data_IF_487997448897
#
_entry.id   IF_487997448897
#
_cell.length_a   1.000
_cell.length_b   1.000
_cell.length_c   1.000
_cell.angle_alpha   90.00
_cell.angle_beta   90.00
_cell.angle_gamma   90.00
#
_symmetry.space_group_name_H-M   'P 1'
#
loop_
_entity.id
_entity.type
_entity.pdbx_description
1 polymer ?
#
# COMPACT_ATOMS: atom_id res chain seq x y z
N UNK A 1 32.22 -1.99 41.60
CA UNK A 1 33.56 -1.84 41.61
C UNK A 1 33.78 -1.07 39.62
N UNK A 2 34.74 -0.08 39.60
CA UNK A 2 34.02 0.19 38.18
C UNK A 2 35.23 -0.26 36.81
N UNK A 3 34.51 -0.87 35.62
CA UNK A 3 35.89 -0.96 34.89
C UNK A 3 35.31 -0.57 33.86
N UNK A 4 36.33 0.74 32.87
CA UNK A 4 35.77 1.61 32.05
C UNK A 4 36.15 1.02 30.55
N UNK A 5 35.67 1.61 30.05
CA UNK A 5 35.20 0.81 28.08
C UNK A 5 36.70 1.87 27.49
N UNK A 6 37.34 0.76 26.48
CA UNK A 6 38.24 1.33 25.84
C UNK A 6 37.86 1.45 24.35
N UNK A 7 37.54 2.40 24.08
CA UNK A 7 37.04 3.19 22.42
C UNK A 7 38.76 2.68 21.56
N UNK A 8 38.17 2.04 20.87
CA UNK A 8 39.39 2.21 19.49
C UNK A 8 38.16 1.99 17.88
N UNK A 9 38.98 3.14 17.71
CA UNK A 9 38.43 4.00 16.23
C UNK A 9 39.64 2.88 15.42
N UNK A 10 39.40 2.54 14.09
CA UNK A 10 40.47 2.30 13.27
C UNK A 10 39.44 2.45 11.20
N UNK A 11 40.14 3.92 11.31
CA UNK A 11 39.80 3.96 9.87
C UNK A 11 40.52 3.54 9.14
N UNK A 12 40.43 4.04 7.77
CA UNK A 12 41.14 3.60 6.29
C UNK A 12 41.47 2.78 5.91
N UNK A 13 41.48 1.91 4.48
CA UNK A 13 42.08 2.91 3.41
C UNK A 13 41.60 2.08 1.83
N UNK A 14 41.10 3.34 1.39
CA UNK A 14 40.83 2.75 0.00
C UNK A 14 42.31 2.52 -1.32
N UNK A 15 42.44 1.73 -1.79
CA UNK A 15 43.29 1.87 -2.96
C UNK A 15 42.47 1.25 -4.32
N UNK A 16 42.53 2.09 -5.35
CA UNK A 16 41.94 1.54 -7.10
C UNK A 16 43.12 1.09 -7.15
N UNK A 17 43.11 0.43 -8.19
CA UNK A 17 43.96 -0.25 -9.14
C UNK A 17 43.52 -0.79 -10.73
N UNK A 18 43.08 0.22 -11.69
CA UNK A 18 42.87 0.08 -13.12
C UNK A 18 44.20 -1.02 -13.98
N UNK A 19 43.26 -1.56 -14.80
CA UNK A 19 44.09 -1.32 -16.25
C UNK A 19 44.42 -2.66 -16.81
N UNK A 20 44.26 -3.11 -17.83
CA UNK A 20 44.63 -4.26 -19.02
C UNK A 20 44.88 -5.59 -19.04
N UNK A 21 44.59 -6.35 -19.56
CA UNK A 21 44.40 -6.24 -21.44
C UNK A 21 44.05 -7.59 -21.38
N UNK A 22 43.95 -7.31 -23.05
CA UNK A 22 43.27 -8.04 -24.14
C UNK A 22 44.23 -9.74 -24.32
N UNK A 23 43.29 -10.29 -25.00
CA UNK A 23 43.39 -11.08 -26.08
C UNK A 23 43.03 -12.95 -25.22
N UNK A 24 41.92 -13.36 -26.18
CA UNK A 24 42.43 -14.69 -27.64
C UNK A 24 41.75 -15.87 -27.31
N UNK A 25 40.97 -15.93 -28.15
CA UNK A 25 40.54 -17.96 -28.43
C UNK A 25 39.88 -18.81 -27.48
N UNK A 26 38.83 -18.91 -28.16
CA UNK A 26 38.09 -20.08 -28.93
C UNK A 26 38.23 -21.65 -28.14
N UNK A 27 37.30 -22.25 -27.36
CA UNK A 27 36.45 -23.20 -28.06
C UNK A 27 34.95 -23.79 -27.22
N UNK A 28 33.60 -23.71 -27.66
CA UNK A 28 32.89 -24.54 -27.48
C UNK A 28 32.47 -25.65 -26.97
N UNK A 29 31.17 -25.52 -25.72
CA UNK A 29 29.93 -26.12 -26.61
C UNK A 29 29.46 -26.46 -25.03
N UNK A 30 28.10 -26.11 -25.24
CA UNK A 30 26.58 -26.21 -25.53
C UNK A 30 26.08 -25.85 -23.53
N UNK A 31 25.60 -25.07 -23.83
CA UNK A 31 23.54 -25.02 -23.42
C UNK A 31 23.22 -25.59 -21.95
N UNK A 32 23.01 -24.00 -21.26
CA UNK A 32 21.74 -24.15 -20.50
C UNK A 32 21.37 -22.36 -20.50
N UNK A 33 20.16 -22.16 -21.19
CA UNK A 33 19.08 -20.82 -21.29
C UNK A 33 18.82 -20.69 -20.14
N UNK A 34 19.45 -20.02 -19.05
CA UNK A 34 18.83 -19.25 -17.86
C UNK A 34 18.09 -17.46 -18.45
N UNK A 35 17.06 -17.79 -18.97
CA UNK A 35 17.08 -16.41 -19.11
C UNK A 35 16.38 -15.27 -18.28
N UNK A 36 17.79 -14.46 -18.56
CA UNK A 36 18.15 -13.58 -17.88
C UNK A 36 16.08 -12.12 -17.99
N UNK A 37 14.87 -12.64 -17.57
CA UNK A 37 14.17 -11.21 -17.64
C UNK A 37 14.71 -9.81 -16.99
N UNK A 38 15.53 -9.01 -17.95
CA UNK A 38 15.48 -8.06 -17.57
C UNK A 38 14.16 -7.29 -17.26
N UNK A 39 13.75 -6.69 -16.21
CA UNK A 39 12.42 -6.26 -15.71
C UNK A 39 12.61 -4.28 -16.35
N UNK A 40 12.68 -4.11 -17.46
CA UNK A 40 12.87 -2.76 -17.76
C UNK A 40 11.66 -1.97 -17.12
N UNK A 41 12.14 -1.31 -16.15
CA UNK A 41 11.19 -0.24 -15.66
C UNK A 41 11.08 0.48 -16.80
N UNK A 42 9.37 0.69 -17.18
CA UNK A 42 8.93 1.58 -18.00
C UNK A 42 8.98 3.10 -17.30
N UNK A 43 9.83 3.90 -17.15
CA UNK A 43 9.68 5.44 -17.05
C UNK A 43 8.74 6.02 -17.99
N UNK A 44 7.20 5.45 -17.79
CA UNK A 44 6.01 6.26 -18.47
C UNK A 44 6.14 7.84 -17.66
N UNK A 45 6.88 8.49 -18.69
CA UNK A 45 6.51 9.98 -18.36
C UNK A 45 5.57 10.71 -19.02
N UNK A 46 4.44 10.35 -18.13
CA UNK A 46 3.29 11.11 -18.09
C UNK A 46 3.59 12.34 -18.52
N UNK A 47 3.83 13.17 -19.97
CA UNK A 47 3.34 13.93 -20.14
C UNK A 47 2.51 15.19 -19.75
N UNK A 48 2.53 15.70 -18.52
CA UNK A 48 1.14 16.59 -18.12
C UNK A 48 0.53 17.39 -18.61
N UNK A 49 -0.45 16.55 -19.21
CA UNK A 49 -0.96 17.36 -20.34
C UNK A 49 -1.69 18.94 -19.33
N UNK A 50 -1.09 19.62 -19.97
CA UNK A 50 -1.31 21.37 -19.39
C UNK A 50 -2.19 21.96 -19.69
N UNK A 51 -3.35 21.43 -18.81
CA UNK A 51 -4.29 21.93 -18.76
C UNK A 51 -4.22 23.78 -19.05
N UNK A 52 -4.95 24.36 -19.49
CA UNK A 52 -5.00 25.61 -19.80
C UNK A 52 -6.16 25.92 -19.05
N UNK A 53 -6.12 25.90 -17.60
CA UNK A 53 -6.75 27.05 -16.69
C UNK A 53 -7.02 28.00 -17.03
N UNK A 54 -7.92 28.39 -17.83
CA UNK A 54 -8.02 30.31 -17.57
C UNK A 54 -8.06 30.88 -16.28
N UNK A 55 -7.17 30.79 -15.74
CA UNK A 55 -7.16 31.58 -14.36
C UNK A 55 -7.58 30.97 -12.98
N UNK A 56 -8.62 30.13 -13.50
CA UNK A 56 -9.50 29.56 -12.25
C UNK A 56 -8.52 28.65 -11.19
N UNK A 57 -9.10 28.18 -10.39
CA UNK A 57 -8.55 27.49 -9.67
C UNK A 57 -9.11 26.08 -9.58
N UNK A 58 -8.35 25.33 -10.06
CA UNK A 58 -9.02 23.40 -9.97
C UNK A 58 -9.44 23.14 -8.31
N UNK A 59 -10.86 22.91 -8.56
CA UNK A 59 -11.06 22.52 -7.05
C UNK A 59 -11.46 21.16 -6.67
N UNK A 60 -11.05 20.63 -5.80
CA UNK A 60 -10.32 19.08 -5.59
C UNK A 60 -11.63 19.42 -4.27
N UNK A 61 -12.11 17.89 -4.33
CA UNK A 61 -13.00 17.67 -3.03
C UNK A 61 -12.58 15.96 -2.36
N UNK A 62 -12.22 15.83 -1.39
CA UNK A 62 -11.30 14.51 -0.57
C UNK A 62 -13.16 14.44 0.24
N UNK A 63 -13.31 13.35 -0.14
CA UNK A 63 -14.47 12.50 0.89
C UNK A 63 -14.06 11.27 1.23
N UNK A 64 -13.45 11.33 2.60
CA UNK A 64 -13.08 10.03 3.23
C UNK A 64 -14.06 9.50 4.25
N UNK A 65 -14.32 7.93 4.13
CA UNK A 65 -14.61 7.23 5.22
C UNK A 65 -14.53 7.06 6.72
N UNK A 66 -15.31 7.40 7.63
CA UNK A 66 -14.72 7.44 8.59
C UNK A 66 -13.93 8.80 9.20
N UNK A 67 -12.73 9.34 10.29
CA UNK A 67 -12.74 10.34 10.38
C UNK A 67 -10.95 10.13 9.85
N UNK A 68 -10.55 11.62 9.74
CA UNK A 68 -9.05 11.81 10.29
C UNK A 68 -8.39 11.40 11.70
N UNK A 69 -6.99 11.28 11.22
CA UNK A 69 -6.78 10.79 13.18
C UNK A 69 -6.41 9.22 13.06
N UNK A 70 -6.74 8.36 12.31
CA UNK A 70 -6.58 7.03 11.67
C UNK A 70 -5.93 6.26 11.43
N UNK A 71 -4.28 7.26 11.44
CA UNK A 71 -2.91 6.33 10.87
C UNK A 71 -3.11 5.25 9.91
N UNK A 72 -3.65 5.90 8.98
CA UNK A 72 -3.50 4.80 8.00
C UNK A 72 -4.27 5.43 6.53
N UNK A 73 -4.92 4.94 5.67
CA UNK A 73 -5.57 5.57 4.94
C UNK A 73 -6.97 6.75 4.63
N UNK A 74 -7.06 7.58 5.63
CA UNK A 74 -7.50 8.50 5.33
C UNK A 74 -6.42 9.89 5.91
N UNK A 75 -5.56 9.51 7.38
CA UNK A 75 -4.53 10.16 7.09
C UNK A 75 -3.34 10.61 5.84
N UNK A 76 -2.97 9.56 5.53
CA UNK A 76 -2.32 9.05 3.81
C UNK A 76 -3.01 10.36 3.10
N UNK A 77 -4.12 10.11 2.92
CA UNK A 77 -5.25 10.89 1.62
C UNK A 77 -5.19 12.19 2.22
N UNK A 78 -5.67 12.58 3.42
CA UNK A 78 -5.36 14.01 3.82
C UNK A 78 -3.50 14.78 3.46
N UNK A 79 -2.67 13.59 3.63
CA UNK A 79 -1.43 14.78 3.65
C UNK A 79 -1.04 14.54 1.98
N UNK A 80 -1.84 13.65 1.35
CA UNK A 80 -1.53 14.04 -0.05
C UNK A 80 -2.48 15.00 -0.50
N UNK A 81 -3.34 15.93 -0.07
CA UNK A 81 -4.22 17.29 -0.37
C UNK A 81 -3.36 18.11 0.37
N UNK A 82 -3.00 18.24 1.37
CA UNK A 82 -2.00 19.34 2.15
C UNK A 82 -0.58 19.15 1.29
N UNK A 83 -0.55 18.07 0.81
CA UNK A 83 1.26 18.20 -0.60
C UNK A 83 0.72 18.81 -1.89
N UNK A 84 -0.54 18.40 -2.25
CA UNK A 84 -1.21 18.88 -3.47
C UNK A 84 -1.09 20.56 -3.63
N UNK A 85 -1.71 21.06 -1.97
CA UNK A 85 -1.87 22.72 -1.91
C UNK A 85 -0.64 23.48 -1.65
N UNK A 86 0.29 22.06 -0.80
CA UNK A 86 1.82 23.19 -0.47
C UNK A 86 2.32 23.45 -2.57
N UNK A 87 2.21 21.96 -3.10
CA UNK A 87 2.57 21.76 -4.51
C UNK A 87 1.92 23.17 -5.35
N UNK A 88 0.87 23.21 -5.81
CA UNK A 88 -0.20 23.98 -6.91
C UNK A 88 -0.37 25.80 -6.02
N UNK A 89 -0.12 25.72 -4.75
CA UNK A 89 -0.48 26.69 -4.34
C UNK A 89 -2.00 27.45 -4.99
N UNK A 90 -1.99 28.87 -5.41
CA UNK A 90 -2.87 29.55 -6.03
C UNK A 90 -3.67 28.47 -6.95
N UNK A 91 -3.17 27.72 -8.07
CA UNK A 91 -3.70 26.91 -8.50
C UNK A 91 -4.86 26.25 -8.33
N UNK A 92 -4.77 25.29 -7.21
CA UNK A 92 -5.43 24.43 -6.29
C UNK A 92 -6.36 25.55 -4.98
N UNK A 93 -7.58 25.19 -4.76
CA UNK A 93 -8.54 24.97 -4.16
C UNK A 93 -8.63 23.25 -3.45
N UNK A 94 -8.01 23.37 -2.26
CA UNK A 94 -8.38 21.94 -1.66
C UNK A 94 -10.07 21.83 -0.66
N UNK A 95 -10.88 20.82 -0.62
CA UNK A 95 -11.50 20.92 0.37
C UNK A 95 -11.50 19.35 1.02
N UNK A 96 -11.67 19.06 2.30
CA UNK A 96 -11.39 17.94 2.67
C UNK A 96 -12.62 17.46 3.94
N UNK A 97 -13.32 16.74 3.57
CA UNK A 97 -14.57 15.93 4.40
C UNK A 97 -15.03 14.74 4.71
N UNK A 98 -14.85 14.77 5.87
CA UNK A 98 -14.71 13.54 7.12
C UNK A 98 -16.73 13.05 6.75
N UNK A 99 -16.86 11.82 5.95
CA UNK A 99 -18.28 11.39 5.95
C UNK A 99 -18.75 10.32 7.01
N UNK A 100 -17.76 10.29 8.45
CA UNK A 100 -18.25 9.65 9.35
C UNK A 100 -18.04 7.98 9.17
N UNK A 101 -18.97 7.25 9.94
CA UNK A 101 -18.88 5.51 9.79
C UNK A 101 -20.46 5.07 9.39
N UNK A 102 -21.58 6.30 9.07
CA UNK A 102 -22.77 6.14 8.56
C UNK A 102 -22.86 5.98 7.00
N UNK A 103 -22.75 4.82 6.80
CA UNK A 103 -22.69 4.34 5.81
C UNK A 103 -24.01 5.25 4.54
N UNK A 104 -25.02 4.97 5.60
CA UNK A 104 -26.06 5.72 4.58
C UNK A 104 -26.23 7.04 4.24
N UNK A 105 -24.96 7.99 4.60
CA UNK A 105 -24.85 9.14 4.12
C UNK A 105 -23.72 9.08 2.99
N UNK A 106 -23.03 8.48 2.73
CA UNK A 106 -22.25 8.51 2.00
C UNK A 106 -22.40 9.11 0.93
N UNK A 107 -23.75 8.27 -0.07
CA UNK A 107 -23.75 8.28 -1.37
C UNK A 107 -24.14 10.13 -1.01
N UNK A 108 -25.29 10.38 0.06
CA UNK A 108 -25.70 11.79 0.25
C UNK A 108 -24.57 12.74 -0.06
N UNK A 109 -22.89 12.45 1.05
CA UNK A 109 -22.13 13.18 0.75
C UNK A 109 -21.27 13.29 -0.69
N UNK A 110 -21.42 12.58 -1.51
CA UNK A 110 -20.75 12.41 -3.14
C UNK A 110 -21.56 13.07 -3.47
N UNK A 111 -23.12 13.51 -3.90
CA UNK A 111 -23.88 13.70 -4.57
C UNK A 111 -23.61 15.23 -4.35
N UNK A 112 -23.57 15.83 -3.00
CA UNK A 112 -23.74 17.37 -2.82
C UNK A 112 -22.09 17.74 -3.10
N UNK A 113 -21.15 16.85 -2.98
CA UNK A 113 -19.94 17.41 -3.53
C UNK A 113 -19.68 17.31 -5.21
N UNK A 114 -20.72 16.67 -6.09
CA UNK A 114 -21.02 16.19 -7.48
C UNK A 114 -21.98 18.05 -7.95
N UNK A 115 -22.86 18.33 -7.02
CA UNK A 115 -23.12 19.51 -6.92
C UNK A 115 -22.36 20.70 -6.46
N UNK A 116 -21.76 20.67 -5.77
CA UNK A 116 -20.92 21.59 -5.75
C UNK A 116 -19.88 22.14 -6.90
N UNK A 117 -19.01 23.19 -6.40
CA UNK A 117 -18.52 23.67 -7.47
C UNK A 117 -16.86 22.69 -7.79
N UNK A 118 -17.24 22.14 -7.33
CA UNK A 118 -15.50 20.62 -7.57
C UNK A 118 -15.53 20.14 -8.44
N UNK A 119 -13.85 19.98 -9.16
CA UNK A 119 -13.87 20.14 -10.82
C UNK A 119 -13.28 18.22 -10.43
N UNK A 120 -12.91 18.18 -9.46
CA UNK A 120 -12.31 16.77 -9.04
C UNK A 120 -13.10 16.23 -8.19
N UNK A 121 -13.43 14.68 -7.55
CA UNK A 121 -13.79 14.22 -6.31
C UNK A 121 -12.77 12.87 -6.23
N UNK A 122 -11.94 13.23 -4.92
CA UNK A 122 -11.11 12.12 -4.52
C UNK A 122 -11.95 11.84 -3.46
N UNK A 123 -12.10 10.13 -3.47
CA UNK A 123 -12.62 9.20 -2.80
C UNK A 123 -11.90 7.89 -2.35
N UNK A 124 -12.60 6.96 -1.69
CA UNK A 124 -11.52 5.54 -1.71
C UNK A 124 -12.57 4.25 -0.45
N UNK A 125 -11.87 3.23 -0.31
CA UNK A 125 -12.40 2.35 0.01
C UNK A 125 -13.67 1.69 -0.44
N UNK A 126 -13.65 -0.16 -0.07
CA UNK A 126 -14.40 -0.43 -1.22
C UNK A 126 -16.00 0.33 -0.59
N UNK A 127 -15.97 0.34 0.39
CA UNK A 127 -17.70 1.10 0.57
C UNK A 127 -17.92 2.44 -0.28
N UNK A 128 -17.07 2.85 -1.07
CA UNK A 128 -17.55 3.83 -2.26
C UNK A 128 -17.30 3.55 -3.50
N UNK A 129 -16.83 2.01 -3.82
CA UNK A 129 -16.98 1.64 -5.12
C UNK A 129 -18.49 1.89 -5.70
N UNK A 130 -19.47 1.12 -4.89
CA UNK A 130 -20.88 0.75 -5.84
C UNK A 130 -21.40 2.47 -5.85
N UNK A 131 -21.00 3.14 -5.28
CA UNK A 131 -21.21 4.89 -5.45
C UNK A 131 -20.63 5.56 -6.08
N UNK A 132 -19.69 4.90 -6.01
CA UNK A 132 -18.72 5.86 -7.65
C UNK A 132 -18.85 5.55 -8.56
N UNK A 133 -19.40 3.90 -8.95
CA UNK A 133 -19.60 3.66 -10.22
C UNK A 133 -21.24 4.19 -10.48
N UNK A 134 -22.27 4.61 -9.77
CA UNK A 134 -23.40 4.57 -9.91
C UNK A 134 -23.25 5.85 -9.90
N UNK A 135 -22.67 7.57 -9.17
CA UNK A 135 -22.86 8.56 -9.41
C UNK A 135 -22.04 9.07 -10.23
N UNK A 136 -20.87 8.92 -10.95
CA UNK A 136 -19.69 9.09 -12.10
C UNK A 136 -21.08 8.74 -13.16
N UNK A 137 -21.57 8.09 -13.37
CA UNK A 137 -22.67 8.05 -14.40
C UNK A 137 -23.68 8.69 -14.66
N UNK A 138 -24.04 9.53 -13.42
CA UNK A 138 -24.98 10.71 -13.33
C UNK A 138 -24.43 12.43 -13.74
N UNK A 139 -23.33 12.25 -13.36
CA UNK A 139 -22.31 13.54 -13.46
C UNK A 139 -21.07 13.29 -14.34
N UNK A 140 -21.22 13.52 -15.79
CA UNK A 140 -20.09 12.99 -16.54
C UNK A 140 -19.08 13.92 -16.87
N UNK A 141 -19.52 15.36 -16.23
CA UNK A 141 -18.30 16.59 -16.10
C UNK A 141 -17.58 16.35 -15.16
N UNK A 142 -17.79 15.78 -14.19
CA UNK A 142 -17.00 15.12 -12.69
C UNK A 142 -15.91 14.88 -13.13
N UNK A 143 -14.80 14.64 -12.49
CA UNK A 143 -13.77 14.00 -12.32
C UNK A 143 -13.58 13.23 -11.31
N UNK A 144 -13.53 12.15 -11.18
CA UNK A 144 -13.25 11.47 -9.95
C UNK A 144 -12.03 10.53 -9.61
N UNK A 145 -11.18 10.69 -8.77
CA UNK A 145 -10.41 9.33 -8.18
C UNK A 145 -10.73 8.58 -6.74
N UNK A 146 -10.77 7.41 -7.43
CA UNK A 146 -10.73 6.35 -6.53
C UNK A 146 -9.66 5.80 -5.89
N UNK A 147 -9.16 5.70 -4.48
CA UNK A 147 -8.01 4.80 -3.92
C UNK A 147 -8.52 3.44 -3.51
N UNK A 148 -7.63 2.34 -3.45
CA UNK A 148 -7.71 1.48 -2.76
C UNK A 148 -8.88 0.37 -3.37
N UNK A 149 -9.71 0.21 -4.62
CA UNK A 149 -10.26 -0.42 -4.59
C UNK A 149 -10.64 0.15 -6.88
N UNK A 150 -10.94 -1.19 -7.11
CA UNK A 150 -11.04 -0.68 -8.66
C UNK A 150 -12.54 -0.23 -8.89
N UNK A 151 -13.04 -0.15 -9.92
CA UNK A 151 -14.23 0.24 -10.56
C UNK A 151 -14.65 -0.52 -11.56
N UNK A 152 -15.79 -1.64 -11.58
CA UNK A 152 -15.99 -2.12 -12.29
C UNK A 152 -16.65 -0.97 -14.06
N UNK A 153 -15.42 -1.29 -14.71
CA UNK A 153 -15.78 0.17 -16.65
C UNK A 153 -16.30 -1.07 -17.55
N UNK A 154 -17.26 -2.05 -16.53
CA UNK A 154 -18.01 -2.71 -17.68
C UNK A 154 -19.47 -2.18 -17.19
N UNK A 155 -19.65 -1.81 -16.66
CA UNK A 155 -21.42 -1.28 -15.74
C UNK A 155 -21.60 -0.10 -16.72
N UNK A 156 -21.06 0.78 -17.34
CA UNK A 156 -21.22 1.50 -18.24
C UNK A 156 -20.61 2.73 -18.52
N UNK A 157 -20.29 3.89 -19.16
CA UNK A 157 -19.39 5.12 -19.23
C UNK A 157 -18.97 5.35 -18.08
N UNK A 158 -18.00 5.22 -17.11
CA UNK A 158 -16.89 5.28 -16.77
C UNK A 158 -15.63 5.66 -16.68
N UNK A 159 -16.10 6.28 -18.19
CA UNK A 159 -14.55 7.25 -18.56
C UNK A 159 -13.95 8.60 -17.76
N UNK A 160 -14.97 9.55 -16.79
CA UNK A 160 -14.65 10.55 -15.92
C UNK A 160 -13.97 9.74 -14.35
N UNK A 161 -14.06 8.26 -14.38
CA UNK A 161 -13.51 7.47 -13.18
C UNK A 161 -11.69 7.25 -13.45
N UNK A 162 -11.11 7.34 -12.30
CA UNK A 162 -9.86 7.34 -12.15
C UNK A 162 -9.45 6.22 -11.14
N UNK A 163 -9.33 4.85 -11.11
CA UNK A 163 -9.04 4.00 -10.15
C UNK A 163 -7.90 3.28 -10.25
N UNK A 164 -7.59 3.03 -8.40
CA UNK A 164 -6.03 3.10 -8.10
C UNK A 164 -6.38 1.92 -6.89
N UNK A 165 -5.88 0.60 -7.74
CA UNK A 165 -5.34 -0.89 -6.67
C UNK A 165 -3.87 -0.91 -6.08
N UNK A 166 -3.60 -1.49 -4.88
CA UNK A 166 -2.47 -1.29 -4.71
C UNK A 166 -2.08 -2.86 -4.30
N UNK A 167 -0.84 -3.24 -4.27
CA UNK A 167 -0.45 -4.86 -4.67
C UNK A 167 0.24 -5.01 -3.23
N UNK A 168 -1.15 -4.97 -2.19
CA UNK A 168 -0.89 -5.47 -1.15
C UNK A 168 -0.36 -6.94 -0.39
N UNK A 169 -0.58 -7.77 -1.65
CA UNK A 169 0.02 -9.12 -1.18
C UNK A 169 1.31 -8.61 -1.62
N UNK A 170 2.22 -8.22 -2.48
CA UNK A 170 3.64 -7.79 -2.22
C UNK A 170 3.99 -7.21 -1.26
N UNK A 171 3.55 -6.29 -0.57
CA UNK A 171 3.76 -5.22 0.46
C UNK A 171 3.52 -6.78 2.33
N UNK A 172 2.63 -7.56 1.89
CA UNK A 172 2.87 -8.75 2.90
C UNK A 172 3.62 -9.61 3.15
N UNK A 173 4.11 -9.74 1.32
CA UNK A 173 5.09 -10.68 1.29
C UNK A 173 6.28 -10.36 1.91
N UNK A 174 6.52 -8.93 1.61
CA UNK A 174 7.93 -8.38 2.58
C UNK A 174 7.55 -8.44 4.32
N UNK A 175 6.51 -8.10 4.86
CA UNK A 175 6.16 -8.54 6.01
C UNK A 175 6.10 -9.95 6.16
N UNK A 176 6.07 -10.90 5.32
CA UNK A 176 6.08 -12.65 6.19
C UNK A 176 7.84 -12.73 6.06
N UNK A 177 8.31 -11.90 4.73
CA UNK A 177 9.71 -11.94 4.90
C UNK A 177 10.44 -11.75 5.87
N UNK A 178 10.25 -10.18 6.58
CA UNK A 178 10.43 -10.09 8.01
C UNK A 178 10.21 -10.76 9.09
N UNK A 179 8.79 -11.02 9.37
CA UNK A 179 8.07 -11.81 10.47
C UNK A 179 9.24 -13.20 10.41
N UNK A 180 9.57 -13.77 9.38
CA UNK A 180 10.02 -15.10 9.59
C UNK A 180 11.98 -14.94 9.68
N UNK A 181 12.28 -14.12 9.30
CA UNK A 181 13.24 -13.46 9.82
C UNK A 181 13.86 -13.15 11.33
N UNK A 182 12.85 -12.37 11.54
CA UNK A 182 13.00 -12.37 12.83
C UNK A 182 12.42 -13.65 13.60
N UNK A 183 11.78 -14.10 14.08
CA UNK A 183 11.27 -15.35 15.17
C UNK A 183 12.49 -16.62 14.27
N UNK A 184 13.49 -16.28 13.55
CA UNK A 184 14.76 -16.78 13.52
C UNK A 184 16.32 -16.30 14.03
N UNK A 185 15.67 -14.81 14.81
CA UNK A 185 17.12 -14.15 15.66
C UNK A 185 16.88 -14.14 16.93
N UNK A 186 18.12 -13.92 17.69
CA UNK A 186 17.79 -13.75 19.08
C UNK A 186 17.36 -12.37 19.66
N UNK A 187 15.76 -12.10 18.98
CA UNK A 187 15.66 -10.64 19.06
C UNK A 187 14.56 -11.02 20.64
N UNK A 188 14.63 -10.39 21.66
CA UNK A 188 13.49 -10.37 22.63
C UNK A 188 12.33 -10.06 22.32
N UNK A 189 11.54 -11.24 22.95
CA UNK A 189 10.71 -11.96 22.52
C UNK A 189 9.95 -12.75 21.46
N UNK A 190 11.75 -13.26 20.66
CA UNK A 190 11.18 -14.75 19.73
C UNK A 190 11.07 -15.79 21.00
N UNK A 191 11.15 -16.94 20.24
CA UNK A 191 11.06 -18.02 21.00
C UNK A 191 11.77 -19.54 20.48
N UNK A 192 12.25 -20.39 20.59
CA UNK A 192 12.90 -21.55 19.98
C UNK A 192 11.55 -22.18 18.92
N UNK A 193 10.37 -21.89 19.09
CA UNK A 193 9.39 -22.31 18.06
C UNK A 193 9.36 -21.64 16.71
N UNK A 194 9.35 -22.07 15.88
CA UNK A 194 9.35 -21.50 14.21
C UNK A 194 8.18 -21.47 13.63
N UNK A 195 6.99 -20.59 14.30
CA UNK A 195 5.53 -20.42 14.39
C UNK A 195 5.71 -18.40 14.13
N UNK A 196 4.93 -18.18 13.10
CA UNK A 196 4.48 -16.53 13.17
C UNK A 196 3.20 -16.71 13.04
N UNK A 197 2.40 -15.75 13.52
CA UNK A 197 1.54 -15.36 13.39
C UNK A 197 0.61 -14.20 12.17
N UNK A 198 -0.59 -14.38 11.77
CA UNK A 198 -1.50 -13.55 11.17
C UNK A 198 -2.60 -13.13 11.17
N UNK A 199 -2.69 -12.17 11.74
CA UNK A 199 -4.67 -11.55 12.38
C UNK A 199 -5.04 -10.54 10.70
N UNK A 200 -5.69 -11.72 10.52
CA UNK A 200 -7.23 -10.66 9.30
C UNK A 200 -8.16 -9.91 9.49
N UNK A 201 -8.50 -9.01 9.01
CA UNK A 201 -10.03 -8.57 9.22
C UNK A 201 -10.91 -9.40 9.15
N UNK A 202 -11.61 -9.98 7.47
CA UNK A 202 -12.63 -10.44 7.07
C UNK A 202 -11.96 -11.87 5.99
N UNK A 203 -12.08 -12.56 6.53
CA UNK A 203 -12.09 -14.18 5.79
C UNK A 203 -13.00 -14.04 4.03
N UNK A 204 -13.84 -13.13 3.91
CA UNK A 204 -14.78 -13.02 3.07
C UNK A 204 -14.09 -11.69 1.66
N UNK A 205 -13.14 -11.03 2.58
CA UNK A 205 -12.54 -9.65 1.65
C UNK A 205 -11.47 -10.27 0.88
N UNK A 206 -11.25 -10.15 -0.83
CA UNK A 206 -10.45 -11.05 -1.30
C UNK A 206 -8.69 -9.99 -1.24
N UNK A 207 -8.63 -8.89 -0.85
CA UNK A 207 -7.41 -8.16 -0.44
C UNK A 207 -7.00 -8.47 0.99
N UNK A 208 -7.86 -9.07 2.22
CA UNK A 208 -7.43 -9.59 2.88
C UNK A 208 -6.93 -10.90 2.94
N UNK A 209 -7.20 -12.06 1.91
CA UNK A 209 -7.05 -13.24 1.50
C UNK A 209 -5.46 -12.91 1.09
N UNK A 210 -5.51 -11.89 0.10
CA UNK A 210 -4.50 -12.60 -0.87
C UNK A 210 -2.96 -11.57 0.00
N UNK A 211 -3.47 -10.95 1.06
CA UNK A 211 -2.45 -10.25 2.00
C UNK A 211 -1.83 -11.30 2.89
N UNK A 212 -2.97 -12.59 3.16
CA UNK A 212 -2.92 -13.46 4.03
C UNK A 212 -1.94 -14.68 3.42
N UNK A 213 -1.55 -14.58 1.66
CA UNK A 213 -1.07 -15.73 1.07
C UNK A 213 0.24 -15.37 1.10
N UNK A 214 0.46 -13.59 0.34
CA UNK A 214 1.79 -12.57 0.42
C UNK A 214 2.84 -13.05 1.65
N UNK A 215 2.12 -13.07 2.84
CA UNK A 215 2.50 -13.41 3.79
C UNK A 215 3.18 -14.84 4.34
N UNK A 216 2.25 -15.51 3.64
CA UNK A 216 2.66 -17.14 4.19
C UNK A 216 4.22 -17.36 3.30
N UNK A 217 3.42 -16.47 1.74
CA UNK A 217 4.86 -16.66 0.65
C UNK A 217 5.97 -16.03 0.75
N UNK A 218 5.72 -15.08 1.59
CA UNK A 218 6.78 -14.52 2.23
C UNK A 218 7.97 -14.83 2.98
N UNK A 219 7.03 -15.64 4.08
CA UNK A 219 7.49 -16.25 4.77
C UNK A 219 8.25 -17.32 4.74
N UNK A 220 7.71 -18.25 3.84
CA UNK A 220 8.10 -19.65 3.67
C UNK A 220 9.22 -19.35 2.76
N UNK A 221 9.40 -18.06 1.90
CA UNK A 221 10.66 -17.96 1.14
C UNK A 221 12.09 -17.63 2.23
N UNK A 222 11.78 -17.42 3.31
CA UNK A 222 12.73 -17.24 4.58
C UNK A 222 13.49 -18.54 4.68
N UNK A 223 11.93 -19.61 5.01
CA UNK A 223 12.15 -20.44 5.49
C UNK A 223 10.79 -21.41 5.45
N UNK A 224 11.13 -22.88 4.37
CA UNK A 224 10.03 -23.58 3.73
C UNK A 224 8.89 -24.38 5.44
N UNK A 225 9.67 -24.62 6.72
CA UNK A 225 9.27 -24.98 7.29
C UNK A 225 8.29 -24.27 8.51
N UNK A 226 8.25 -22.95 8.19
CA UNK A 226 8.06 -22.14 8.98
C UNK A 226 6.54 -22.11 9.30
N UNK A 227 5.82 -22.29 10.61
CA UNK A 227 4.65 -21.96 10.95
C UNK A 227 3.69 -20.64 10.71
N UNK A 228 2.15 -20.70 9.51
CA UNK A 228 2.01 -19.26 9.82
C UNK A 228 0.78 -19.55 10.83
N UNK A 229 0.16 -19.24 11.65
CA UNK A 229 -0.84 -19.35 12.23
C UNK A 229 -1.84 -18.19 12.07
N UNK A 230 -2.58 -18.31 11.16
CA UNK A 230 -4.04 -17.19 10.22
C UNK A 230 -5.12 -17.54 11.09
N UNK A 231 -5.49 -16.44 11.37
CA UNK A 231 -6.97 -16.11 12.12
C UNK A 231 -7.81 -15.31 11.50
N UNK A 232 -9.15 -14.80 11.80
CA UNK A 232 -9.53 -13.60 11.22
C UNK A 232 -10.71 -12.78 11.97
N UNK A 233 -10.53 -12.19 12.28
CA UNK A 233 -11.70 -11.05 13.30
C UNK A 233 -12.83 -11.23 12.57
N UNK A 234 -12.94 -11.07 11.77
CA UNK A 234 -14.93 -10.90 11.19
C UNK A 234 -15.33 -9.57 11.12
N UNK A 235 -14.63 -8.69 11.39
CA UNK A 235 -14.29 -7.08 11.45
C UNK A 235 -13.31 -5.97 11.01
N UNK A 236 -13.73 -5.07 10.54
CA UNK A 236 -12.46 -3.94 10.17
C UNK A 236 -12.29 -3.28 11.67
N UNK A 237 -12.79 -3.31 12.88
CA UNK A 237 -13.57 -2.42 13.61
C UNK A 237 -13.08 -3.23 15.17
N UNK A 238 -13.47 -4.39 15.52
CA UNK A 238 -13.28 -5.14 16.48
C UNK A 238 -11.91 -5.44 17.17
N UNK A 239 -11.89 -4.61 17.67
CA UNK A 239 -10.15 -4.80 18.65
C UNK A 239 -10.36 -5.33 19.36
N UNK A 240 -11.44 -5.56 20.44
CA UNK A 240 -11.42 -6.36 21.27
C UNK A 240 -11.11 -7.73 20.80
N UNK A 241 -11.70 -8.44 19.83
CA UNK A 241 -11.69 -10.08 19.09
C UNK A 241 -10.26 -10.60 19.01
N UNK A 242 -9.39 -9.20 17.73
CA UNK A 242 -8.32 -8.93 16.95
C UNK A 242 -6.91 -9.47 18.12
N UNK A 243 -7.41 -8.65 19.57
CA UNK A 243 -6.45 -9.35 20.66
C UNK A 243 -6.07 -10.13 21.17
N UNK A 244 -7.76 -11.33 21.50
CA UNK A 244 -7.59 -12.33 21.85
C UNK A 244 -6.90 -12.99 20.64
N UNK A 245 -7.03 -13.00 19.42
CA UNK A 245 -7.09 -14.28 18.46
C UNK A 245 -5.40 -13.97 18.39
N UNK A 246 -4.87 -12.33 18.76
CA UNK A 246 -3.41 -12.44 18.70
C UNK A 246 -2.77 -12.93 20.10
N UNK A 247 -3.42 -12.75 21.37
CA UNK A 247 -2.66 -13.65 22.29
C UNK A 247 -3.07 -15.36 22.24
N UNK A 248 -3.98 -15.72 21.48
CA UNK A 248 -4.44 -16.88 21.26
C UNK A 248 -3.11 -17.76 20.15
N UNK A 249 -2.87 -16.80 19.34
CA UNK A 249 -1.29 -16.87 18.40
C UNK A 249 -0.29 -16.78 19.20
N UNK A 250 0.17 -16.28 20.26
CA UNK A 250 1.65 -15.99 20.60
C UNK A 250 1.35 -17.34 21.99
N UNK A 251 0.12 -17.71 22.05
CA UNK A 251 -0.27 -18.89 23.34
C UNK A 251 0.30 -20.13 22.41
N UNK A 252 -0.26 -20.40 21.33
CA UNK A 252 0.46 -21.16 20.25
C UNK A 252 2.17 -21.13 19.81
N UNK A 253 2.41 -20.43 20.65
CA UNK A 253 4.00 -20.03 19.93
C UNK A 253 4.32 -18.96 19.11
N UNK A 254 3.37 -18.48 18.61
CA UNK A 254 3.77 -17.47 17.51
C UNK A 254 4.30 -16.27 18.17
N UNK A 255 5.73 -15.84 17.87
CA UNK A 255 6.55 -14.31 18.16
C UNK A 255 5.99 -13.48 17.80
#
# INVERSE_FOLDING_TARGET
MKKKFLCSTLAMAMAASMLFGCASESKTETTAAAGETTAAAAETTAEAAKAETNGEKLKVTLLVTGSFGDKAFNDSAQAGMEKLEAELGDKVEVNMVEMGSDKTKFEGSMLDACESDADLIITGLWDMKEITEKVAQEFPEKKFIIFDTDVDYTLGDLSNVYSMSYKQNEGAFLAGVLAASATKSDMEYTNEDNVIGFVGAKDTAAVINDSAVGFIEGAQFVDPDVKVLVSYVGSYVDSATAKELAITQYSNGAD
#
